data_IF_987508052755
#
_entry.id   IF_987508052755
#
_cell.length_a   1.000
_cell.length_b   1.000
_cell.length_c   1.000
_cell.angle_alpha   90.00
_cell.angle_beta   90.00
_cell.angle_gamma   90.00
#
_symmetry.space_group_name_H-M   'P 1'
#
loop_
_entity.id
_entity.type
_entity.pdbx_description
1 polymer ?
#
# COMPACT_ATOMS: atom_id res chain seq x y z
N UNK A 1 -72.32 -22.50 47.76
CA UNK A 1 -72.44 -21.42 47.22
C UNK A 1 -71.01 -21.31 46.85
N UNK A 2 -70.09 -20.83 45.74
CA UNK A 2 -69.20 -20.71 45.86
C UNK A 2 -69.00 -19.59 45.23
N UNK A 3 -68.46 -18.35 46.07
CA UNK A 3 -68.29 -16.73 45.45
C UNK A 3 -67.12 -16.60 44.73
N UNK A 4 -67.23 -16.54 43.25
CA UNK A 4 -66.53 -16.30 42.35
C UNK A 4 -65.93 -14.63 42.22
N UNK A 5 -64.57 -14.28 42.41
CA UNK A 5 -63.66 -13.25 43.04
C UNK A 5 -63.85 -12.86 41.43
N UNK A 6 -64.22 -11.63 40.93
CA UNK A 6 -63.47 -11.29 39.73
C UNK A 6 -62.61 -10.35 39.55
N UNK A 7 -61.61 -10.80 38.90
CA UNK A 7 -59.93 -10.00 38.91
C UNK A 7 -60.77 -8.96 38.42
N UNK A 8 -60.02 -8.04 38.11
CA UNK A 8 -60.88 -6.91 37.43
C UNK A 8 -59.39 -6.55 36.62
N UNK A 9 -59.69 -7.14 35.58
CA UNK A 9 -58.47 -6.38 34.07
C UNK A 9 -58.29 -5.13 33.70
N UNK A 10 -57.93 -4.35 34.54
CA UNK A 10 -58.06 -2.95 33.66
C UNK A 10 -56.98 -2.83 32.58
N UNK A 11 -57.67 -2.89 31.06
CA UNK A 11 -57.25 -2.57 29.88
C UNK A 11 -56.43 -1.28 29.88
N UNK A 12 -54.93 -1.38 29.09
CA UNK A 12 -53.85 -0.16 29.08
C UNK A 12 -54.57 0.86 27.91
N UNK A 13 -54.55 1.98 28.05
CA UNK A 13 -55.81 2.66 27.20
C UNK A 13 -54.40 3.03 26.13
N UNK A 14 -55.18 3.30 24.20
CA UNK A 14 -54.06 3.27 23.54
C UNK A 14 -53.16 4.63 23.43
N UNK A 15 -53.32 5.80 24.56
CA UNK A 15 -52.48 6.91 24.72
C UNK A 15 -51.81 6.74 25.74
N UNK A 16 -52.04 6.18 26.60
CA UNK A 16 -51.21 5.64 27.43
C UNK A 16 -49.61 4.79 26.70
N UNK A 17 -49.69 4.08 25.92
CA UNK A 17 -49.00 3.23 24.99
C UNK A 17 -48.44 4.38 23.81
N UNK A 18 -48.81 5.56 23.47
CA UNK A 18 -48.69 5.87 22.25
C UNK A 18 -47.64 7.23 22.92
N UNK A 19 -47.79 7.65 24.44
CA UNK A 19 -47.36 8.79 24.83
C UNK A 19 -45.96 7.77 25.39
N UNK A 20 -45.95 6.89 25.65
CA UNK A 20 -44.32 6.10 26.02
C UNK A 20 -43.79 5.63 24.80
N UNK A 21 -44.49 5.37 23.66
CA UNK A 21 -43.39 5.16 22.46
C UNK A 21 -42.23 6.75 22.07
N UNK A 22 -43.76 7.48 21.82
CA UNK A 22 -42.83 9.18 21.80
C UNK A 22 -41.71 9.41 22.56
N UNK A 23 -42.45 9.29 23.81
CA UNK A 23 -40.97 9.48 25.05
C UNK A 23 -40.02 8.72 24.96
N UNK A 24 -39.72 7.46 24.55
CA UNK A 24 -38.78 6.44 24.02
C UNK A 24 -38.30 6.92 22.93
N UNK A 25 -38.71 7.36 21.59
CA UNK A 25 -38.30 8.21 20.84
C UNK A 25 -37.31 9.39 20.78
N UNK A 26 -37.65 10.60 21.38
CA UNK A 26 -37.45 11.63 21.69
C UNK A 26 -35.92 11.46 22.89
N UNK A 27 -36.30 10.33 23.58
CA UNK A 27 -34.71 9.49 23.95
C UNK A 27 -33.70 9.03 23.67
N UNK A 28 -34.10 8.40 22.56
CA UNK A 28 -33.35 7.86 21.62
C UNK A 28 -33.00 8.55 20.98
N UNK A 29 -33.45 9.66 20.56
CA UNK A 29 -33.06 10.08 19.72
C UNK A 29 -31.62 11.43 20.02
N UNK A 30 -32.00 11.76 21.46
CA UNK A 30 -30.82 12.53 22.08
C UNK A 30 -29.97 11.69 22.13
N UNK A 31 -29.69 10.15 23.25
CA UNK A 31 -28.97 9.89 23.37
C UNK A 31 -27.87 9.35 22.02
N UNK A 32 -28.62 8.78 21.09
CA UNK A 32 -27.76 8.21 19.69
C UNK A 32 -26.98 9.66 19.46
N UNK A 33 -27.13 10.59 19.40
CA UNK A 33 -26.17 12.15 18.84
C UNK A 33 -25.09 12.58 20.12
N UNK A 34 -25.46 11.88 21.62
CA UNK A 34 -24.55 12.35 22.50
C UNK A 34 -24.12 11.42 22.69
N UNK A 35 -23.75 10.19 22.12
CA UNK A 35 -22.72 8.86 22.04
C UNK A 35 -21.80 8.57 21.34
N UNK A 36 -22.25 9.65 19.72
CA UNK A 36 -21.19 9.30 18.99
C UNK A 36 -19.99 10.36 19.19
N UNK A 37 -20.73 11.44 19.94
CA UNK A 37 -19.77 12.80 20.85
C UNK A 37 -18.46 11.82 21.69
N UNK A 38 -19.22 11.43 22.20
CA UNK A 38 -18.95 10.66 23.91
C UNK A 38 -17.56 9.37 23.15
N UNK A 39 -18.18 8.71 22.27
CA UNK A 39 -16.99 7.68 21.41
C UNK A 39 -16.03 7.97 21.04
N UNK A 40 -16.38 9.65 20.29
CA UNK A 40 -14.92 10.31 19.14
C UNK A 40 -13.77 10.55 20.71
N UNK A 41 -14.50 11.23 21.21
CA UNK A 41 -13.78 11.96 22.38
C UNK A 41 -12.62 10.46 23.45
N UNK A 42 -13.33 9.24 23.46
CA UNK A 42 -12.95 8.17 23.76
C UNK A 42 -11.45 7.76 22.91
N UNK A 43 -12.17 8.19 21.62
CA UNK A 43 -11.19 7.35 20.70
C UNK A 43 -10.09 8.24 20.59
N UNK A 44 -10.09 9.48 20.63
CA UNK A 44 -8.73 10.64 20.72
C UNK A 44 -8.45 10.35 21.92
N UNK A 45 -9.04 10.08 23.31
CA UNK A 45 -8.01 10.06 24.77
C UNK A 45 -7.51 8.96 24.34
N UNK A 46 -8.16 7.78 23.78
CA UNK A 46 -7.07 6.52 23.67
C UNK A 46 -5.62 6.08 23.04
N UNK A 47 -6.52 7.08 21.91
CA UNK A 47 -4.87 7.06 20.55
C UNK A 47 -3.86 8.22 21.12
N UNK A 48 -4.29 9.21 22.10
CA UNK A 48 -3.38 10.15 22.51
C UNK A 48 -2.55 9.64 23.26
N UNK A 49 -3.32 8.74 24.71
CA UNK A 49 -2.66 7.74 25.93
C UNK A 49 -1.51 6.80 25.45
N UNK A 50 -1.82 6.26 24.08
CA UNK A 50 -1.20 5.41 23.40
C UNK A 50 0.12 5.91 23.02
N UNK A 51 -0.10 6.99 22.24
CA UNK A 51 0.91 7.63 21.74
C UNK A 51 2.36 8.35 22.94
N UNK A 52 1.64 8.37 24.25
CA UNK A 52 1.94 9.62 25.07
C UNK A 52 3.19 7.90 25.91
N UNK A 53 2.55 6.96 25.84
CA UNK A 53 3.26 5.42 26.07
C UNK A 53 4.30 5.01 25.46
N UNK A 54 4.11 5.16 24.23
CA UNK A 54 5.22 4.79 22.71
C UNK A 54 6.29 5.92 23.14
N UNK A 55 6.00 6.99 22.95
CA UNK A 55 7.09 8.42 23.43
C UNK A 55 8.18 7.69 24.62
N UNK A 56 7.40 7.86 25.68
CA UNK A 56 7.94 7.53 26.42
C UNK A 56 9.00 6.28 26.44
N UNK A 57 8.07 4.80 25.96
CA UNK A 57 9.30 3.78 25.68
C UNK A 57 10.41 3.92 24.54
N UNK A 58 10.08 4.49 23.51
CA UNK A 58 11.30 5.38 22.83
C UNK A 58 11.87 5.88 22.99
N UNK A 59 11.85 6.65 24.10
CA UNK A 59 12.70 7.15 24.65
C UNK A 59 14.22 6.44 25.36
N UNK A 60 13.10 5.56 25.84
CA UNK A 60 13.93 4.90 27.05
C UNK A 60 14.85 3.65 26.07
N UNK A 61 14.60 3.06 25.08
CA UNK A 61 15.12 2.03 24.53
C UNK A 61 16.50 3.15 24.02
N UNK A 62 15.83 4.53 23.07
CA UNK A 62 17.32 4.94 22.76
C UNK A 62 18.23 5.90 23.85
N UNK A 63 18.10 5.82 24.97
CA UNK A 63 18.95 6.32 26.06
C UNK A 63 19.83 4.53 26.17
N UNK A 64 19.06 3.65 26.60
CA UNK A 64 19.43 2.35 26.87
C UNK A 64 20.67 1.89 25.35
N UNK A 65 20.17 2.58 24.35
CA UNK A 65 20.92 1.81 22.93
C UNK A 65 21.93 2.77 21.65
N UNK A 66 21.33 3.93 22.43
CA UNK A 66 21.84 5.12 21.43
C UNK A 66 21.15 4.82 20.15
N UNK A 67 20.01 4.49 19.90
CA UNK A 67 19.11 4.10 18.82
C UNK A 67 17.55 4.00 18.95
N UNK A 68 17.19 4.62 17.72
CA UNK A 68 15.71 4.00 18.15
C UNK A 68 15.13 2.21 17.47
N UNK A 69 14.14 1.92 18.49
CA UNK A 69 14.09 0.23 17.83
C UNK A 69 13.83 0.66 16.14
N UNK A 70 14.08 -0.90 15.63
CA UNK A 70 13.54 -0.76 14.20
C UNK A 70 11.91 -1.08 13.92
N UNK A 71 11.55 -1.65 15.00
CA UNK A 71 10.34 -2.00 15.53
C UNK A 71 9.80 -1.59 16.44
N UNK A 72 8.10 -1.68 16.50
CA UNK A 72 7.72 -0.99 17.87
C UNK A 72 7.68 -1.94 18.53
N UNK A 73 7.10 -3.33 18.32
CA UNK A 73 7.36 -4.65 19.14
C UNK A 73 8.63 -4.75 19.85
N UNK A 74 9.83 -4.47 19.55
CA UNK A 74 10.78 -4.70 20.56
C UNK A 74 10.72 -3.62 21.37
N UNK A 75 9.97 -2.63 21.67
CA UNK A 75 9.65 -1.86 23.08
C UNK A 75 7.71 -2.46 23.54
N UNK A 76 7.51 -3.95 23.39
CA UNK A 76 6.13 -4.47 23.47
C UNK A 76 5.19 -3.19 23.78
N UNK A 77 5.16 -2.52 21.87
CA UNK A 77 3.77 -1.65 21.44
C UNK A 77 3.29 -2.40 20.12
N UNK A 78 1.92 -3.14 20.44
CA UNK A 78 1.30 -3.69 19.21
C UNK A 78 -0.02 -3.18 18.91
N UNK A 79 -0.39 -3.43 17.94
CA UNK A 79 -1.95 -3.32 17.98
C UNK A 79 -3.01 -4.22 18.63
N UNK A 80 -3.64 -3.33 19.34
CA UNK A 80 -4.37 -3.61 20.63
C UNK A 80 -5.90 -2.49 20.91
N UNK A 81 -6.56 -3.51 21.37
CA UNK A 81 -7.76 -2.44 21.69
C UNK A 81 -8.59 -1.35 20.74
N UNK A 82 -8.83 -1.82 19.37
CA UNK A 82 -8.50 -0.96 18.08
C UNK A 82 -7.59 0.38 17.80
N UNK A 83 -6.64 0.26 18.65
CA UNK A 83 -5.34 1.20 18.25
C UNK A 83 -4.33 0.37 17.52
N UNK A 84 -4.43 0.49 16.31
CA UNK A 84 -3.17 0.34 15.97
C UNK A 84 -2.38 1.35 15.51
N UNK A 85 -0.89 1.10 15.03
CA UNK A 85 0.38 1.81 14.92
C UNK A 85 1.29 1.28 13.64
N UNK A 86 1.72 2.64 13.29
CA UNK A 86 2.97 2.60 11.76
C UNK A 86 4.14 3.65 13.04
N UNK A 87 4.82 2.95 11.81
CA UNK A 87 6.20 3.35 12.75
C UNK A 87 7.25 3.33 12.03
N UNK A 88 7.94 4.62 11.57
CA UNK A 88 9.40 5.18 10.53
C UNK A 88 9.82 5.56 11.44
N UNK A 89 11.60 5.18 11.08
CA UNK A 89 12.75 5.63 12.00
C UNK A 89 13.96 5.74 10.81
N UNK A 90 14.61 6.48 11.37
CA UNK A 90 15.88 6.63 10.80
C UNK A 90 17.35 7.06 11.91
N UNK A 91 17.74 5.90 12.07
CA UNK A 91 18.81 5.73 12.63
C UNK A 91 20.36 6.61 11.98
N UNK A 92 20.25 6.32 11.22
CA UNK A 92 21.50 6.45 10.21
C UNK A 92 21.52 8.66 9.91
N UNK A 93 20.99 8.93 10.35
CA UNK A 93 21.22 11.05 10.00
C UNK A 93 21.25 11.38 11.76
N UNK A 94 21.74 12.01 11.83
CA UNK A 94 22.24 13.22 12.74
C UNK A 94 21.40 14.16 12.67
N UNK A 95 20.35 14.58 13.81
CA UNK A 95 20.11 13.79 14.93
C UNK A 95 19.03 12.78 14.02
N UNK A 96 18.91 11.48 14.67
CA UNK A 96 18.14 10.18 14.74
C UNK A 96 16.56 10.83 14.74
N UNK A 97 16.17 10.04 13.62
CA UNK A 97 14.54 10.63 13.56
C UNK A 97 13.60 9.59 13.40
N UNK A 98 12.32 9.75 13.75
CA UNK A 98 11.41 9.16 14.13
C UNK A 98 10.02 9.53 14.28
N UNK A 99 8.80 8.17 13.66
CA UNK A 99 7.56 8.81 13.21
C UNK A 99 7.02 8.16 13.82
N UNK A 100 5.38 8.52 14.40
CA UNK A 100 4.52 7.14 14.99
C UNK A 100 3.15 7.65 14.37
N UNK A 101 2.56 7.21 14.01
CA UNK A 101 0.69 7.28 13.69
C UNK A 101 0.20 6.33 14.45
N UNK A 102 -0.62 6.63 15.34
CA UNK A 102 -1.53 5.72 15.53
C UNK A 102 -3.32 5.87 15.51
N UNK A 103 -3.66 5.03 14.79
CA UNK A 103 -5.11 5.18 14.59
C UNK A 103 -6.53 4.20 15.51
N UNK A 104 -7.47 4.70 15.55
CA UNK A 104 -8.43 3.54 16.39
C UNK A 104 -9.58 4.62 15.72
N UNK A 105 -10.30 3.88 14.78
CA UNK A 105 -11.09 4.24 13.90
C UNK A 105 -10.71 5.09 13.37
N UNK A 106 -11.85 6.49 13.14
CA UNK A 106 -11.52 7.39 11.96
C UNK A 106 -10.41 8.41 12.53
N UNK A 107 -10.30 7.94 14.16
CA UNK A 107 -8.95 8.94 14.96
C UNK A 107 -7.89 8.77 14.31
N UNK A 108 -7.20 9.48 14.24
CA UNK A 108 -5.13 9.52 13.90
C UNK A 108 -4.49 10.79 14.57
N UNK A 109 -3.58 10.44 15.33
CA UNK A 109 -2.72 11.22 15.63
C UNK A 109 -1.39 10.86 15.43
N UNK A 110 -0.84 11.63 15.44
CA UNK A 110 0.95 11.59 15.07
C UNK A 110 2.38 12.31 16.02
N UNK A 111 3.06 11.51 16.44
CA UNK A 111 4.10 12.16 17.12
C UNK A 111 5.31 11.94 16.58
N UNK A 112 6.26 12.20 16.72
CA UNK A 112 7.65 12.47 15.87
C UNK A 112 8.65 12.87 16.68
N UNK A 113 10.13 12.62 16.23
CA UNK A 113 11.50 13.37 16.85
C UNK A 113 11.77 14.49 17.60
N UNK A 114 11.07 15.49 16.60
CA UNK A 114 10.63 17.11 17.04
C UNK A 114 9.36 17.43 18.08
N UNK A 115 8.85 16.46 17.78
CA UNK A 115 6.74 17.10 18.51
C UNK A 115 6.76 15.72 19.07
N UNK A 116 6.77 15.16 20.60
CA UNK A 116 6.64 14.30 21.28
C UNK A 116 5.13 14.48 22.02
N UNK A 117 4.26 15.53 21.69
CA UNK A 117 3.03 15.39 21.95
C UNK A 117 2.13 15.18 20.98
N UNK A 118 1.42 14.02 21.23
CA UNK A 118 0.28 13.79 20.15
C UNK A 118 -0.20 15.06 19.58
N UNK A 119 -0.61 14.78 18.10
CA UNK A 119 -0.90 15.83 17.42
C UNK A 119 -1.31 15.45 16.31
N UNK A 120 -2.70 15.97 15.66
CA UNK A 120 -3.62 15.74 14.57
C UNK A 120 -3.19 15.47 13.52
N UNK A 121 -3.01 14.08 13.14
CA UNK A 121 -2.90 14.17 11.35
C UNK A 121 -1.78 13.04 11.76
N UNK A 122 -1.20 12.32 10.44
CA UNK A 122 -0.48 11.20 10.09
C UNK A 122 1.25 11.52 9.95
N UNK A 123 1.99 10.88 10.21
CA UNK A 123 3.34 10.79 9.65
C UNK A 123 3.19 10.69 8.08
N UNK A 124 4.49 11.14 7.34
CA UNK A 124 4.73 10.92 5.74
C UNK A 124 4.70 9.70 5.85
N UNK A 125 4.37 9.53 4.26
CA UNK A 125 4.16 7.92 4.23
C UNK A 125 3.50 6.78 5.37
N UNK A 126 2.85 7.36 6.06
CA UNK A 126 1.61 6.54 7.01
C UNK A 126 0.29 6.86 6.71
N UNK A 127 -1.06 6.20 7.00
CA UNK A 127 -2.41 6.25 6.41
C UNK A 127 -3.27 5.75 7.38
N UNK A 128 -4.62 6.89 7.16
CA UNK A 128 -5.85 6.49 7.98
C UNK A 128 -5.93 5.32 7.62
N UNK A 129 -5.90 4.48 8.90
CA UNK A 129 -6.74 2.92 8.99
C UNK A 129 -5.89 1.68 9.94
N UNK A 130 -4.51 2.32 10.37
CA UNK A 130 -3.61 1.26 10.74
C UNK A 130 -3.06 0.14 9.43
N UNK A 131 -3.15 0.45 8.04
CA UNK A 131 -2.93 -0.40 7.13
C UNK A 131 -1.36 0.29 6.82
N UNK A 132 -0.25 -0.85 7.12
CA UNK A 132 1.07 -0.35 6.54
C UNK A 132 0.86 -0.35 5.31
N UNK A 133 1.78 1.29 5.22
CA UNK A 133 1.92 1.61 3.98
C UNK A 133 3.21 0.99 3.40
N UNK A 134 2.85 0.63 2.22
CA UNK A 134 3.63 0.12 1.02
C UNK A 134 4.44 1.25 0.22
N UNK A 135 6.04 0.35 0.32
CA UNK A 135 6.56 1.14 -0.50
C UNK A 135 6.80 0.65 -1.86
N UNK A 136 6.52 1.41 -3.16
CA UNK A 136 5.99 0.97 -3.92
C UNK A 136 7.81 1.56 -4.54
N UNK A 137 9.23 0.69 -5.13
CA UNK A 137 9.76 0.92 -5.59
C UNK A 137 10.14 0.84 -7.08
N UNK A 138 9.27 1.05 -7.50
CA UNK A 138 9.13 1.32 -9.39
C UNK A 138 9.35 3.21 -9.40
N UNK A 139 9.82 3.29 -10.28
CA UNK A 139 10.21 4.95 -10.11
C UNK A 139 9.36 5.61 -11.00
N UNK A 140 8.57 5.27 -11.27
CA UNK A 140 7.39 5.85 -12.18
C UNK A 140 6.33 5.18 -12.70
N UNK A 141 5.27 4.48 -11.71
CA UNK A 141 4.13 3.74 -11.44
C UNK A 141 2.95 3.82 -12.83
N UNK A 142 3.08 5.29 -12.84
CA UNK A 142 1.59 5.70 -14.06
C UNK A 142 2.67 6.12 -15.05
N UNK A 143 3.25 5.52 -15.75
CA UNK A 143 3.86 5.67 -16.74
C UNK A 143 4.46 6.77 -17.60
N UNK A 144 3.79 7.88 -16.69
CA UNK A 144 4.04 9.85 -17.43
C UNK A 144 5.30 10.15 -17.67
N UNK A 145 6.25 10.00 -16.77
CA UNK A 145 7.74 10.56 -17.26
C UNK A 145 8.84 9.49 -17.52
N UNK A 146 9.33 8.43 -17.27
CA UNK A 146 9.87 8.03 -16.71
C UNK A 146 10.20 5.97 -16.58
N UNK A 147 8.59 5.57 -16.76
CA UNK A 147 8.59 4.17 -17.36
C UNK A 147 9.45 3.73 -18.77
N UNK A 148 10.81 3.51 -18.34
CA UNK A 148 11.32 3.20 -19.29
C UNK A 148 11.10 1.64 -19.84
N UNK A 149 10.13 1.98 -20.63
CA UNK A 149 9.39 0.71 -21.60
C UNK A 149 10.88 -0.27 -22.04
N UNK A 150 11.41 -1.32 -21.86
CA UNK A 150 12.62 -2.11 -22.41
C UNK A 150 11.66 -2.82 -23.99
N UNK A 151 11.74 -1.70 -25.39
CA UNK A 151 12.02 -2.46 -26.18
C UNK A 151 13.52 -3.27 -26.23
N UNK A 152 13.30 -4.63 -26.36
CA UNK A 152 14.49 -5.46 -27.01
C UNK A 152 16.05 -4.85 -26.45
N UNK A 153 16.89 -5.31 -25.39
CA UNK A 153 18.28 -5.27 -25.95
C UNK A 153 18.41 -5.90 -27.13
N UNK A 154 18.48 -4.84 -28.26
CA UNK A 154 19.32 -5.44 -29.66
C UNK A 154 18.67 -5.71 -30.65
N UNK A 155 17.17 -5.41 -31.23
CA UNK A 155 16.79 -5.48 -32.15
C UNK A 155 15.86 -3.94 -32.75
N UNK A 156 15.85 -3.70 -34.17
CA UNK A 156 15.59 -2.99 -34.32
C UNK A 156 14.04 -2.55 -34.04
N UNK A 157 13.46 -1.06 -34.12
CA UNK A 157 12.11 -0.51 -33.35
C UNK A 157 10.85 -1.36 -34.16
N UNK A 158 10.75 -2.29 -33.56
CA UNK A 158 8.94 -2.95 -34.28
C UNK A 158 8.20 -2.23 -33.04
N UNK A 159 7.78 -1.24 -32.45
CA UNK A 159 7.11 -1.29 -31.71
C UNK A 159 7.10 0.96 -31.74
N UNK A 160 6.25 1.75 -31.11
CA UNK A 160 5.78 2.72 -30.91
C UNK A 160 5.05 3.12 -29.52
N UNK A 161 5.67 3.90 -28.52
CA UNK A 161 5.06 4.35 -27.23
C UNK A 161 4.57 4.93 -26.87
N UNK A 162 3.44 5.57 -26.32
CA UNK A 162 3.13 6.58 -25.77
C UNK A 162 2.30 5.83 -24.70
N UNK A 163 1.80 7.48 -23.57
CA UNK A 163 1.25 7.59 -22.70
C UNK A 163 -0.41 7.47 -23.30
N UNK A 164 -1.27 6.30 -23.02
CA UNK A 164 -2.69 6.59 -23.14
C UNK A 164 -3.96 6.29 -22.19
N UNK A 165 -4.73 6.99 -22.43
CA UNK A 165 -5.78 7.17 -21.02
C UNK A 165 -7.27 5.92 -22.30
N UNK A 166 -6.77 5.33 -23.04
CA UNK A 166 -7.87 4.81 -23.83
C UNK A 166 -8.07 3.32 -23.21
N UNK A 167 -7.01 2.98 -22.40
CA UNK A 167 -7.45 2.06 -21.50
C UNK A 167 -6.58 1.97 -20.36
N UNK A 168 -6.98 2.13 -19.12
CA UNK A 168 -6.47 1.52 -18.07
C UNK A 168 -6.64 0.17 -17.41
N UNK A 169 -6.25 -0.09 -16.02
CA UNK A 169 -6.79 -0.98 -15.31
C UNK A 169 -7.09 -0.40 -14.21
N UNK A 170 -6.17 0.30 -13.39
CA UNK A 170 -6.22 1.26 -12.22
C UNK A 170 -5.78 2.84 -12.69
N UNK A 171 -6.21 3.82 -11.81
CA UNK A 171 -5.92 5.62 -12.30
C UNK A 171 -6.61 6.18 -13.50
N UNK A 172 -5.52 6.93 -14.20
CA UNK A 172 -6.11 7.58 -14.88
C UNK A 172 -5.32 7.42 -16.75
N UNK A 173 -4.17 6.58 -16.83
CA UNK A 173 -3.13 6.30 -17.82
C UNK A 173 -2.34 5.23 -17.49
N UNK A 174 -1.88 4.67 -18.88
CA UNK A 174 -1.26 3.53 -19.18
C UNK A 174 0.07 3.57 -20.01
N UNK A 175 1.06 3.02 -19.93
CA UNK A 175 1.69 2.38 -21.12
C UNK A 175 1.36 1.72 -21.90
N UNK A 176 1.29 2.68 -23.40
CA UNK A 176 0.36 1.93 -24.39
C UNK A 176 1.65 1.60 -25.35
N UNK A 177 2.05 -0.03 -26.00
CA UNK A 177 3.02 -0.05 -26.97
C UNK A 177 1.97 -0.76 -28.05
N UNK A 178 2.12 0.33 -29.20
CA UNK A 178 1.88 -0.41 -31.04
C UNK A 178 2.59 -1.00 -31.32
N UNK A 179 2.62 -2.17 -32.34
CA UNK A 179 3.48 -3.31 -32.60
C UNK A 179 3.27 -2.83 -33.97
N UNK A 180 4.60 -2.23 -34.68
CA UNK A 180 4.85 -2.35 -35.94
C UNK A 180 5.40 -2.98 -37.21
N UNK A 181 5.84 -4.00 -36.40
CA UNK A 181 6.64 -5.46 -36.83
C UNK A 181 6.26 -6.52 -35.84
N UNK A 182 6.68 -7.52 -36.59
CA UNK A 182 6.71 -9.52 -36.25
C UNK A 182 7.73 -9.01 -34.73
N UNK A 183 7.42 -9.24 -33.83
CA UNK A 183 8.55 -9.80 -32.86
C UNK A 183 8.13 -10.26 -31.68
N UNK A 184 8.92 -9.65 -30.41
CA UNK A 184 8.33 -9.98 -28.93
C UNK A 184 8.66 -8.81 -28.21
N UNK A 185 7.84 -8.66 -27.62
CA UNK A 185 7.33 -7.62 -26.57
C UNK A 185 7.57 -7.70 -25.83
N UNK A 186 7.78 -6.85 -24.42
CA UNK A 186 7.55 -6.65 -22.72
C UNK A 186 8.05 -5.21 -22.34
N UNK A 187 7.45 -5.00 -21.00
CA UNK A 187 7.38 -4.01 -20.66
C UNK A 187 8.52 -4.52 -19.21
N UNK A 188 9.26 -2.97 -18.36
CA UNK A 188 9.85 -3.08 -17.08
C UNK A 188 9.81 -2.33 -16.27
N UNK A 189 9.51 -1.84 -15.29
CA UNK A 189 9.46 -1.27 -14.16
C UNK A 189 10.98 -0.88 -13.85
N UNK A 190 11.97 0.24 -13.19
CA UNK A 190 13.10 0.36 -13.42
C UNK A 190 12.90 0.90 -11.63
N UNK A 191 13.84 -0.26 -10.81
CA UNK A 191 13.56 0.41 -9.55
C UNK A 191 14.62 1.65 -9.16
N UNK A 192 14.64 2.56 -8.23
CA UNK A 192 16.24 3.48 -8.00
C UNK A 192 17.31 2.60 -8.11
N UNK A 193 18.23 4.22 -8.60
CA UNK A 193 19.64 3.58 -9.64
C UNK A 193 20.29 2.47 -8.34
N UNK A 194 21.21 1.30 -9.25
CA UNK A 194 21.88 0.75 -8.31
C UNK A 194 22.74 0.54 -7.30
N UNK A 195 22.64 1.83 -6.51
CA UNK A 195 23.24 2.46 -5.39
C UNK A 195 22.22 2.92 -4.38
N UNK A 196 21.26 2.62 -4.21
CA UNK A 196 19.95 2.77 -3.27
C UNK A 196 18.91 2.37 -3.30
N UNK A 197 19.07 1.11 -3.43
CA UNK A 197 17.86 0.26 -3.48
C UNK A 197 18.96 -1.60 -3.04
N UNK A 198 19.55 -1.18 -2.25
CA UNK A 198 20.35 -2.67 -1.65
C UNK A 198 18.92 -3.80 -1.25
N UNK A 199 19.15 -5.22 -1.41
CA UNK A 199 18.48 -5.90 -0.88
C UNK A 199 19.56 -6.83 0.14
N UNK A 200 19.08 -7.16 1.22
CA UNK A 200 20.13 -8.48 1.78
C UNK A 200 19.73 -9.71 1.41
N UNK A 201 21.11 -10.58 1.30
CA UNK A 201 20.99 -12.29 1.18
C UNK A 201 19.70 -12.32 2.51
N UNK A 202 18.80 -12.95 2.24
CA UNK A 202 17.48 -13.44 2.79
C UNK A 202 16.64 -12.63 2.42
N UNK A 203 16.67 -11.45 2.02
CA UNK A 203 15.28 -10.81 1.88
C UNK A 203 14.42 -11.05 1.06
N UNK A 204 12.91 -11.31 0.98
CA UNK A 204 12.13 -11.23 0.59
C UNK A 204 11.94 -10.41 -0.90
N UNK A 205 11.84 -9.87 -2.33
CA UNK A 205 11.33 -8.90 -2.95
C UNK A 205 9.58 -9.72 -3.63
N UNK A 206 8.86 -8.98 -3.84
CA UNK A 206 8.10 -9.20 -4.53
C UNK A 206 7.87 -7.87 -5.67
N UNK A 207 6.66 -7.93 -6.76
CA UNK A 207 6.72 -7.66 -7.76
C UNK A 207 5.43 -7.72 -8.80
N UNK A 208 4.67 -7.14 -8.79
CA UNK A 208 3.97 -6.88 -9.83
C UNK A 208 3.34 -6.44 -11.17
N UNK A 209 2.84 -6.51 -12.09
CA UNK A 209 1.89 -5.66 -13.00
C UNK A 209 1.27 -6.21 -13.91
N UNK A 210 0.39 -5.31 -14.11
CA UNK A 210 -0.52 -5.70 -15.12
C UNK A 210 -0.16 -5.62 -16.75
N UNK A 211 -1.09 -6.53 -17.33
CA UNK A 211 -0.77 -6.49 -18.66
C UNK A 211 -1.79 -6.41 -19.56
N UNK A 212 -2.50 -6.00 -20.86
CA UNK A 212 -3.54 -5.73 -21.40
C UNK A 212 -3.03 -6.17 -22.75
N UNK A 213 -3.73 -7.29 -23.76
CA UNK A 213 -2.86 -7.73 -25.32
C UNK A 213 -4.31 -7.42 -25.92
N UNK A 214 -4.22 -7.06 -27.06
CA UNK A 214 -5.17 -7.29 -27.84
C UNK A 214 -5.39 -8.62 -28.76
N UNK A 215 -4.46 -9.54 -28.46
CA UNK A 215 -4.18 -11.05 -28.85
C UNK A 215 -3.48 -11.53 -27.66
N UNK A 216 -4.04 -13.12 -28.09
CA UNK A 216 -3.33 -13.49 -26.63
C UNK A 216 -2.10 -14.22 -26.93
N UNK A 217 -1.15 -14.48 -26.30
CA UNK A 217 0.03 -14.56 -26.09
C UNK A 217 0.49 -15.26 -24.66
N UNK A 218 2.02 -15.22 -24.60
CA UNK A 218 2.76 -15.60 -22.72
C UNK A 218 4.03 -14.92 -22.94
N UNK A 219 3.83 -14.46 -21.71
CA UNK A 219 4.67 -13.25 -21.12
C UNK A 219 5.86 -13.93 -20.56
N UNK A 220 7.10 -14.03 -20.17
CA UNK A 220 7.97 -14.59 -19.63
C UNK A 220 8.09 -13.52 -18.49
N UNK A 221 7.95 -13.51 -17.04
CA UNK A 221 8.79 -12.89 -15.78
C UNK A 221 9.99 -12.96 -15.82
N UNK A 222 10.61 -11.78 -15.27
CA UNK A 222 12.14 -11.62 -15.46
C UNK A 222 12.49 -10.63 -13.74
N UNK A 223 14.04 -10.70 -13.80
CA UNK A 223 14.13 -9.86 -12.65
C UNK A 223 15.91 -9.67 -13.14
N UNK A 224 16.28 -8.71 -13.15
CA UNK A 224 17.76 -8.11 -13.42
C UNK A 224 18.27 -7.79 -12.04
N UNK A 225 19.10 -7.79 -11.38
CA UNK A 225 20.33 -7.75 -10.49
C UNK A 225 21.63 -7.63 -10.73
N UNK A 226 22.30 -6.65 -10.18
CA UNK A 226 23.73 -6.90 -9.83
C UNK A 226 24.41 -7.10 -8.34
N UNK A 227 25.15 -8.04 -8.47
CA UNK A 227 25.58 -8.05 -6.86
C UNK A 227 26.36 -7.04 -6.16
N UNK A 228 25.79 -6.79 -4.69
CA UNK A 228 27.11 -5.63 -3.81
C UNK A 228 28.43 -6.35 -4.02
N UNK A 229 29.24 -7.85 -4.07
CA UNK A 229 30.23 -8.04 -3.78
C UNK A 229 31.59 -7.79 -5.08
N UNK A 230 30.89 -8.37 -5.83
CA UNK A 230 31.82 -8.09 -7.50
C UNK A 230 31.28 -7.18 -8.86
N UNK A 231 30.11 -6.33 -8.50
CA UNK A 231 29.12 -5.90 -9.43
C UNK A 231 28.79 -6.40 -10.65
N UNK A 232 29.03 -8.32 -10.65
CA UNK A 232 28.64 -9.06 -11.65
C UNK A 232 27.05 -8.86 -12.12
N UNK A 233 26.28 -9.47 -12.77
CA UNK A 233 24.44 -9.28 -12.89
C UNK A 233 24.28 -10.30 -12.87
N UNK A 234 23.17 -10.98 -12.02
CA UNK A 234 22.43 -12.32 -11.83
C UNK A 234 21.00 -11.84 -12.08
N UNK A 235 20.25 -12.75 -13.07
CA UNK A 235 19.12 -12.64 -13.46
C UNK A 235 18.18 -13.61 -13.34
N UNK A 236 17.26 -14.01 -13.30
CA UNK A 236 16.18 -14.60 -12.86
C UNK A 236 15.26 -14.64 -13.83
N UNK A 237 14.58 -15.62 -14.63
CA UNK A 237 13.07 -15.48 -15.45
C UNK A 237 12.72 -16.67 -14.26
N UNK A 238 10.66 -16.58 -14.34
CA UNK A 238 10.03 -17.19 -13.75
C UNK A 238 9.25 -18.03 -14.72
N UNK A 239 8.17 -19.15 -14.87
CA UNK A 239 6.99 -19.70 -15.59
C UNK A 239 6.56 -18.75 -16.47
N UNK A 240 6.08 -19.36 -17.46
CA UNK A 240 5.75 -17.94 -18.71
C UNK A 240 4.02 -17.88 -18.03
N UNK A 241 3.95 -16.58 -18.39
CA UNK A 241 2.27 -16.30 -18.09
C UNK A 241 1.70 -16.39 -19.29
N UNK A 242 0.38 -16.83 -19.23
CA UNK A 242 -0.35 -16.90 -20.63
C UNK A 242 -1.18 -15.60 -19.95
N UNK A 243 -1.27 -14.70 -21.30
CA UNK A 243 -2.05 -13.45 -21.31
C UNK A 243 -3.12 -13.39 -22.97
N UNK A 244 -4.37 -14.07 -21.86
CA UNK A 244 -5.17 -13.87 -23.01
C UNK A 244 -5.42 -13.16 -23.63
N UNK A 245 -6.24 -12.64 -25.16
CA UNK A 245 -6.55 -11.64 -25.24
C UNK A 245 -7.96 -10.78 -24.74
N UNK A 246 -7.45 -9.56 -24.58
CA UNK A 246 -8.41 -8.45 -24.47
C UNK A 246 -8.67 -8.80 -23.11
N UNK A 247 -7.78 -9.01 -22.60
CA UNK A 247 -7.82 -9.22 -20.80
C UNK A 247 -6.71 -8.86 -19.99
N UNK A 248 -7.00 -7.58 -19.21
CA UNK A 248 -6.08 -7.44 -17.61
C UNK A 248 -5.72 -8.57 -17.06
N UNK A 249 -4.49 -8.77 -17.27
CA UNK A 249 -4.01 -10.22 -16.54
C UNK A 249 -2.58 -9.32 -15.25
N UNK A 250 -2.57 -9.80 -14.13
CA UNK A 250 -1.92 -9.50 -13.07
C UNK A 250 -0.64 -10.48 -13.44
N UNK A 251 0.59 -10.16 -13.64
CA UNK A 251 1.60 -10.64 -13.81
C UNK A 251 2.31 -10.31 -12.13
N UNK A 252 2.81 -11.16 -11.36
CA UNK A 252 3.79 -11.25 -10.53
C UNK A 252 4.97 -12.20 -10.54
N UNK A 253 5.86 -12.12 -9.34
CA UNK A 253 6.99 -12.27 -9.26
C UNK A 253 7.75 -12.08 -8.26
N UNK A 254 8.30 -13.07 -7.66
CA UNK A 254 9.09 -12.60 -6.20
C UNK A 254 10.77 -13.35 -6.22
N UNK A 255 11.88 -13.10 -5.90
CA UNK A 255 12.35 -13.75 -5.74
C UNK A 255 13.42 -13.05 -4.31
N UNK A 256 14.32 -14.31 -3.93
CA UNK A 256 15.17 -14.24 -2.79
C UNK A 256 16.56 -14.45 -2.87
N UNK A 257 17.17 -12.94 -2.84
CA UNK A 257 18.48 -13.82 -3.14
C UNK A 257 19.58 -13.92 -1.92
N UNK A 258 20.20 -14.70 -2.51
CA UNK A 258 21.38 -16.17 -1.82
C UNK A 258 22.25 -14.84 -1.25
N UNK A 259 22.70 -13.39 -1.78
CA UNK A 259 23.77 -12.59 -1.95
C UNK A 259 23.69 -11.22 -1.44
N UNK A 260 23.73 -10.13 -1.12
CA UNK A 260 23.29 -8.85 -1.28
C UNK A 260 23.63 -8.09 -2.66
N UNK A 261 22.55 -7.73 -2.78
CA UNK A 261 22.50 -6.98 -4.88
C UNK A 261 21.68 -6.09 -4.80
N UNK A 262 21.59 -5.34 -5.59
CA UNK A 262 21.29 -3.80 -6.10
C UNK A 262 20.10 -4.43 -7.72
N UNK A 263 18.99 -4.56 -6.97
CA UNK A 263 17.29 -4.81 -8.34
C UNK A 263 18.10 -3.62 -9.30
N UNK A 264 18.06 -3.95 -10.97
CA UNK A 264 18.22 -2.83 -11.73
C UNK A 264 17.00 -2.93 -12.62
N UNK A 265 16.24 -3.95 -12.96
CA UNK A 265 14.89 -4.19 -13.62
C UNK A 265 13.76 -5.22 -13.22
N UNK A 266 12.73 -5.41 -13.08
CA UNK A 266 11.77 -5.85 -13.04
C UNK A 266 10.77 -5.86 -13.98
N UNK A 267 10.49 -6.70 -14.84
CA UNK A 267 9.24 -6.74 -15.60
C UNK A 267 8.81 -8.32 -16.43
N UNK A 268 8.45 -8.20 -17.81
CA UNK A 268 7.92 -9.42 -18.61
C UNK A 268 8.91 -8.91 -19.76
N UNK A 269 8.77 -10.08 -20.82
CA UNK A 269 9.41 -9.85 -21.97
C UNK A 269 8.72 -11.23 -22.80
N UNK A 270 9.30 -11.30 -24.34
CA UNK A 270 8.63 -12.78 -24.47
C UNK A 270 7.33 -12.87 -25.19
N UNK A 271 6.56 -11.87 -24.87
CA UNK A 271 5.16 -11.50 -25.95
C UNK A 271 5.58 -11.71 -27.26
N UNK A 272 4.59 -12.41 -27.90
CA UNK A 272 4.59 -12.62 -29.47
C UNK A 272 3.69 -11.88 -30.17
N UNK A 273 3.97 -11.05 -30.71
CA UNK A 273 3.42 -10.37 -31.31
C UNK A 273 3.50 -9.62 -32.96
N UNK A 274 2.53 -9.66 -33.47
CA UNK A 274 2.53 -8.81 -34.81
C UNK A 274 1.84 -7.76 -34.88
N UNK A 275 2.55 -6.89 -36.25
CA UNK A 275 2.33 -6.10 -36.66
C UNK A 275 0.59 -5.28 -36.74
N UNK A 276 0.44 -4.52 -36.00
CA UNK A 276 -1.04 -3.99 -35.63
C UNK A 276 -1.77 -4.13 -34.09
N UNK A 277 -0.78 -5.28 -33.71
CA UNK A 277 -1.14 -5.33 -32.49
C UNK A 277 -0.68 -4.65 -30.87
N UNK A 278 -1.68 -4.20 -30.28
CA UNK A 278 -1.13 -3.06 -28.93
C UNK A 278 -1.41 -4.05 -27.67
N UNK A 279 -0.65 -3.06 -26.88
CA UNK A 279 -0.22 -3.86 -25.35
C UNK A 279 -0.46 -2.36 -24.67
N UNK A 280 -0.83 -2.89 -23.37
CA UNK A 280 -0.92 -2.05 -22.70
C UNK A 280 -0.16 -2.40 -21.27
N UNK A 281 0.58 -1.52 -20.46
CA UNK A 281 1.16 -1.71 -19.20
C UNK A 281 0.61 -1.15 -18.00
N UNK A 282 0.54 -1.81 -16.73
CA UNK A 282 -0.29 -0.39 -16.10
C UNK A 282 0.32 -0.93 -14.49
N UNK A 283 0.00 -0.40 -13.64
CA UNK A 283 -0.10 -0.24 -11.84
C UNK A 283 1.45 -1.91 -11.86
N UNK A 284 2.63 -1.00 -11.85
CA UNK A 284 4.06 -1.84 -11.17
C UNK A 284 4.11 -1.54 -10.35
N UNK A 285 4.38 -2.75 -9.51
CA UNK A 285 4.72 -2.67 -8.08
C UNK A 285 5.74 -3.53 -7.80
N UNK A 286 6.57 -3.17 -7.29
CA UNK A 286 7.90 -3.43 -6.72
C UNK A 286 8.20 -3.11 -4.74
N UNK A 287 7.97 -4.26 -4.32
CA UNK A 287 8.12 -3.84 -2.88
C UNK A 287 9.15 -5.25 -2.33
N UNK A 288 9.81 -4.65 -0.75
CA UNK A 288 10.16 -5.44 0.07
C UNK A 288 9.54 -6.20 0.66
N UNK A 289 8.64 -6.99 1.01
CA UNK A 289 7.62 -7.60 1.66
C UNK A 289 7.92 -9.16 1.57
N UNK A 290 7.21 -9.80 2.83
CA UNK A 290 6.75 -11.34 2.72
C UNK A 290 6.23 -11.71 2.14
N UNK A 291 4.87 -11.07 1.99
CA UNK A 291 3.51 -11.14 0.76
C UNK A 291 3.70 -10.22 -0.39
N UNK A 292 2.83 -10.53 -1.06
CA UNK A 292 2.78 -9.52 -2.56
C UNK A 292 1.43 -8.93 -2.01
N UNK A 293 1.58 -7.32 -1.98
CA UNK A 293 0.28 -6.90 -1.85
C UNK A 293 -0.60 -6.31 -2.93
N UNK A 294 -1.35 -5.99 -2.84
CA UNK A 294 -1.87 -4.81 -4.02
C UNK A 294 -1.79 -3.68 -4.12
N UNK A 295 -1.51 -3.26 -5.01
CA UNK A 295 -1.16 -1.89 -5.90
C UNK A 295 -1.82 -0.97 -6.61
N UNK A 296 -1.69 0.57 -6.07
CA UNK A 296 -2.65 1.35 -7.32
C UNK A 296 -1.51 2.69 -7.52
N UNK A 297 -1.81 2.77 -9.22
CA UNK A 297 -0.34 3.20 -9.98
C UNK A 297 -0.05 4.88 -9.70
N UNK A 298 0.67 5.29 -8.44
CA UNK A 298 1.03 6.59 -7.84
C UNK A 298 -0.44 8.08 -8.40
N UNK A 299 -1.66 7.27 -9.42
CA UNK A 299 -2.52 8.42 -9.65
C UNK A 299 -4.12 7.96 -8.98
N UNK A 300 -4.11 7.02 -7.90
CA UNK A 300 -4.99 6.42 -7.24
C UNK A 300 -4.98 7.30 -6.01
N UNK A 301 -6.54 7.61 -5.78
CA UNK A 301 -6.69 8.30 -4.26
C UNK A 301 -6.42 7.23 -3.56
N UNK A 302 -5.61 8.19 -2.34
CA UNK A 302 -4.52 8.00 -1.23
C UNK A 302 -3.41 7.29 -1.42
N UNK A 303 -2.98 7.39 -2.03
CA UNK A 303 -1.41 7.11 -2.96
C UNK A 303 -0.80 8.44 -3.03
N UNK A 304 0.36 8.57 -1.87
CA UNK A 304 1.48 9.71 -2.13
C UNK A 304 2.37 9.54 -2.65
N UNK A 305 3.24 10.45 -3.25
CA UNK A 305 4.57 10.14 -4.07
C UNK A 305 5.76 10.74 -3.67
N UNK A 306 6.64 10.37 -3.25
CA UNK A 306 7.66 10.70 -1.91
C UNK A 306 8.68 11.22 -2.95
N UNK A 307 8.79 11.83 -3.92
CA UNK A 307 10.19 12.85 -5.09
C UNK A 307 10.22 12.56 -6.44
N UNK A 308 11.23 14.02 -6.55
CA UNK A 308 11.27 14.22 -7.90
C UNK A 308 11.63 12.90 -9.19
N UNK A 309 11.30 13.71 -10.45
CA UNK A 309 11.36 12.58 -11.45
C UNK A 309 12.04 11.90 -12.22
N UNK A 310 11.93 10.48 -11.81
CA UNK A 310 12.90 9.28 -12.39
C UNK A 310 13.56 8.86 -11.10
N UNK A 311 12.96 9.04 -9.77
CA UNK A 311 13.63 8.58 -8.74
C UNK A 311 12.71 8.30 -7.45
N UNK A 312 11.37 7.50 -7.94
CA UNK A 312 10.37 8.23 -7.00
C UNK A 312 9.83 6.56 -6.53
N UNK A 313 9.55 6.67 -5.01
CA UNK A 313 8.50 5.84 -4.51
C UNK A 313 7.65 5.90 -4.02
N UNK A 314 6.72 5.41 -4.39
CA UNK A 314 5.20 6.07 -4.19
C UNK A 314 5.05 5.03 -2.89
N UNK A 315 4.45 5.98 -2.05
CA UNK A 315 3.64 4.92 -0.81
C UNK A 315 2.34 5.18 -0.53
N UNK A 316 1.43 3.87 -0.38
CA UNK A 316 -0.12 3.91 -0.05
C UNK A 316 -0.51 2.43 0.14
N UNK A 317 -1.76 2.71 0.51
CA UNK A 317 -2.26 1.64 1.14
C UNK A 317 -2.27 0.16 0.45
N UNK A 318 -1.99 -0.83 0.90
CA UNK A 318 -2.63 -1.84 0.43
C UNK A 318 -3.73 -2.01 0.11
N UNK A 319 -3.87 -2.31 -1.25
CA UNK A 319 -5.56 -2.29 -1.71
C UNK A 319 -6.14 -3.94 -1.67
#
# INVERSE_FOLDING_TARGET
MVSSRRINTSGFTIVELLIVIVVIGILAAITIVAYNGIQSRARAAAVSSALEQTVKKLALYAVDNNVFPIDLATIGIVNSGGTSYQYSVNNAVTPQTYCVTATNGTTFYRVNATNTAPSSGVCDGHLVGGVAAITNYATDPDAANSVSAFGFAGAPTTSTRTIASDRSYLGTTSLKTAVNGTGQIGAMARPPTSTTLRVNAGEKMFWSFWVYSTKAGSLIPYTDASKVSDGTYTGGSSASVAVPANVWTKVTGSFTPAIDIYPNQVGGYNLAVIAGDTLWFDAFLIEKSNTLHNYADGNSSNWTWNGAPNNSSSTGPAL
#
